data_IF_962585583689
#
_entry.id   IF_962585583689
#
_cell.length_a   1.000
_cell.length_b   1.000
_cell.length_c   1.000
_cell.angle_alpha   90.00
_cell.angle_beta   90.00
_cell.angle_gamma   90.00
#
_symmetry.space_group_name_H-M   'P 1'
#
loop_
_entity.id
_entity.type
_entity.pdbx_description
1 polymer ?
#
# COMPACT_ATOMS: atom_id res chain seq x y z
N UNK A 1 -18.73 7.67 -9.83
CA UNK A 1 -16.87 7.19 -9.47
C UNK A 1 -16.15 7.50 -10.57
N UNK A 2 -17.15 6.99 -11.87
CA UNK A 2 -15.63 7.18 -13.21
C UNK A 2 -16.14 8.89 -13.77
N UNK A 3 -17.07 10.16 -13.44
CA UNK A 3 -16.93 11.33 -13.57
C UNK A 3 -16.00 11.70 -12.49
N UNK A 4 -15.99 11.33 -11.22
CA UNK A 4 -14.87 11.83 -10.47
C UNK A 4 -13.52 11.83 -10.99
N UNK A 5 -13.49 10.49 -11.57
CA UNK A 5 -12.06 10.08 -11.97
C UNK A 5 -11.27 11.04 -13.49
N UNK A 6 -12.82 11.49 -14.19
CA UNK A 6 -12.32 12.47 -15.50
C UNK A 6 -12.19 13.44 -15.31
N UNK A 7 -13.03 14.32 -14.11
CA UNK A 7 -12.98 15.58 -13.50
C UNK A 7 -11.86 15.55 -13.12
N UNK A 8 -11.12 15.14 -12.21
CA UNK A 8 -9.91 15.17 -11.73
C UNK A 8 -8.98 15.09 -12.54
N UNK A 9 -8.78 13.81 -13.64
CA UNK A 9 -8.06 13.90 -14.61
C UNK A 9 -7.83 14.83 -15.68
N UNK A 10 -8.72 15.59 -16.29
CA UNK A 10 -9.23 16.96 -16.52
C UNK A 10 -8.35 18.13 -16.09
N UNK A 11 -9.09 18.59 -15.06
CA UNK A 11 -8.58 19.67 -13.83
C UNK A 11 -6.87 19.73 -13.83
N UNK A 12 -6.71 18.32 -13.36
CA UNK A 12 -5.15 18.34 -13.49
C UNK A 12 -4.36 18.67 -14.97
N UNK A 13 -5.01 18.16 -15.94
CA UNK A 13 -4.38 18.61 -16.86
C UNK A 13 -4.45 19.77 -17.37
N UNK A 14 -5.51 20.71 -17.14
CA UNK A 14 -5.58 22.15 -17.53
C UNK A 14 -4.50 23.03 -16.36
N UNK A 15 -4.82 21.91 -14.82
CA UNK A 15 -3.90 23.11 -13.72
C UNK A 15 -2.69 22.11 -13.88
N UNK A 16 -1.49 21.78 -14.26
CA UNK A 16 -0.65 20.94 -14.32
C UNK A 16 0.34 21.01 -12.78
N UNK A 17 -0.06 22.43 -12.39
CA UNK A 17 1.01 22.82 -11.19
C UNK A 17 0.23 22.41 -9.91
N UNK A 18 -1.45 21.76 -9.77
CA UNK A 18 -1.94 21.01 -8.72
C UNK A 18 -1.84 19.98 -8.64
N UNK A 19 -1.03 18.95 -9.36
CA UNK A 19 -1.13 17.16 -9.75
C UNK A 19 -0.25 16.94 -8.52
N UNK A 20 0.81 17.78 -8.12
CA UNK A 20 1.39 17.32 -6.84
C UNK A 20 0.71 17.53 -5.62
N UNK A 21 0.04 18.67 -5.10
CA UNK A 21 -0.83 19.09 -4.21
C UNK A 21 -1.85 17.96 -3.66
N UNK A 22 -2.32 17.66 -4.73
CA UNK A 22 -3.93 16.74 -5.00
C UNK A 22 -3.37 15.36 -4.42
N UNK A 23 -2.10 14.98 -5.68
CA UNK A 23 -1.86 13.76 -5.37
C UNK A 23 -1.10 13.69 -3.66
N UNK A 24 -0.65 14.28 -3.21
CA UNK A 24 -0.17 14.60 -1.54
C UNK A 24 -1.58 14.43 -0.62
N UNK A 25 -2.62 15.57 -1.22
CA UNK A 25 -3.76 15.26 -0.35
C UNK A 25 -4.31 13.71 -0.56
N UNK A 26 -4.16 12.99 -1.69
CA UNK A 26 -4.69 11.86 -1.52
C UNK A 26 -3.81 10.52 -0.84
N UNK A 27 -2.80 10.73 -1.06
CA UNK A 27 -1.73 9.84 -0.70
C UNK A 27 -1.44 10.26 1.13
N UNK A 28 -1.96 11.16 1.61
CA UNK A 28 -2.20 12.30 2.98
C UNK A 28 -3.45 11.10 3.50
N UNK A 29 -4.46 11.29 2.98
CA UNK A 29 -5.74 10.44 3.11
C UNK A 29 -6.09 9.22 3.35
N UNK A 30 -5.06 8.44 2.03
CA UNK A 30 -5.05 6.93 2.47
C UNK A 30 -3.74 6.13 3.61
N UNK A 31 -3.17 6.99 3.85
CA UNK A 31 -2.19 6.78 4.87
C UNK A 31 -2.18 7.62 6.13
N UNK A 32 -3.98 8.05 6.15
CA UNK A 32 -4.46 8.38 7.48
C UNK A 32 -4.64 6.53 7.60
N UNK A 33 -4.82 6.01 9.11
CA UNK A 33 -5.56 5.43 9.82
C UNK A 33 -6.99 5.67 10.05
N UNK A 34 -8.16 4.37 9.62
CA UNK A 34 -8.99 4.25 9.40
C UNK A 34 -10.00 5.41 8.20
N UNK A 35 -9.62 6.47 7.66
CA UNK A 35 -9.32 7.07 6.92
C UNK A 35 -9.46 6.42 5.57
N UNK A 36 -8.32 6.33 5.55
CA UNK A 36 -7.63 5.34 4.24
C UNK A 36 -8.21 4.33 3.91
N UNK A 37 -9.06 3.23 4.88
CA UNK A 37 -9.83 2.58 3.89
C UNK A 37 -10.64 2.91 3.42
N UNK A 38 -11.49 4.58 3.16
CA UNK A 38 -12.78 4.46 2.36
C UNK A 38 -11.98 5.17 1.48
N UNK A 39 -10.19 5.49 0.89
CA UNK A 39 -10.42 6.23 -0.21
C UNK A 39 -9.46 5.19 -1.17
N UNK A 40 -10.08 5.22 -2.47
CA UNK A 40 -9.69 4.31 -3.52
C UNK A 40 -8.58 4.93 -3.92
N UNK A 41 -7.36 4.89 -3.10
CA UNK A 41 -6.63 5.78 -3.49
C UNK A 41 -5.59 5.36 -4.91
N UNK A 42 -5.31 3.28 -4.71
CA UNK A 42 -4.60 3.29 -6.15
C UNK A 42 -5.10 3.25 -6.61
N UNK A 43 -6.46 3.11 -7.19
CA UNK A 43 -7.03 3.24 -9.37
C UNK A 43 -6.65 4.75 -9.36
N UNK A 44 -6.81 5.70 -8.50
CA UNK A 44 -6.33 7.12 -8.87
C UNK A 44 -5.04 7.47 -9.03
N UNK A 45 -3.68 6.57 -8.38
CA UNK A 45 -2.73 6.78 -8.50
C UNK A 45 -2.65 6.41 -9.92
N UNK A 46 -2.83 4.42 -10.52
CA UNK A 46 -2.91 4.53 -11.96
C UNK A 46 -3.26 5.50 -12.99
N UNK A 47 -4.28 5.66 -12.59
CA UNK A 47 -5.36 6.92 -13.86
C UNK A 47 -3.92 8.42 -13.51
N UNK A 48 -3.26 8.60 -12.50
CA UNK A 48 -2.25 9.91 -12.82
C UNK A 48 -1.09 9.40 -12.83
N UNK A 49 -0.68 8.37 -13.17
CA UNK A 49 0.33 7.57 -13.82
C UNK A 49 0.61 7.47 -15.24
N UNK A 50 -0.68 7.11 -15.51
CA UNK A 50 -1.44 7.01 -16.98
C UNK A 50 -1.22 8.73 -17.66
N UNK A 51 -1.32 9.78 -17.03
CA UNK A 51 -1.28 10.85 -17.55
C UNK A 51 -0.12 11.20 -17.22
N UNK A 52 0.72 11.14 -16.57
CA UNK A 52 2.40 11.35 -16.24
C UNK A 52 2.93 10.19 -17.41
N UNK A 53 2.83 8.99 -18.05
CA UNK A 53 2.96 8.27 -18.86
C UNK A 53 3.00 9.37 -20.54
N UNK A 54 1.98 9.62 -20.43
CA UNK A 54 1.40 10.31 -21.34
C UNK A 54 1.89 11.75 -21.87
N UNK A 55 2.68 11.98 -20.78
CA UNK A 55 3.39 13.48 -21.07
C UNK A 55 2.44 14.77 -20.89
N UNK A 56 1.24 14.17 -20.31
CA UNK A 56 0.35 15.76 -20.00
C UNK A 56 0.99 15.92 -18.69
N UNK A 57 1.57 15.43 -17.54
CA UNK A 57 1.56 15.88 -16.15
C UNK A 57 3.38 15.37 -16.07
N UNK A 58 4.35 16.25 -15.40
CA UNK A 58 5.22 15.79 -14.76
C UNK A 58 5.19 14.99 -13.68
N UNK A 59 6.74 13.84 -13.75
CA UNK A 59 6.73 12.98 -13.25
C UNK A 59 7.14 13.62 -12.00
N UNK A 60 7.82 14.77 -11.69
CA UNK A 60 8.28 14.96 -9.98
C UNK A 60 7.51 15.96 -9.17
N UNK A 61 6.83 16.52 -10.19
CA UNK A 61 5.95 16.83 -8.46
C UNK A 61 4.78 15.81 -7.90
N UNK A 62 4.95 14.95 -8.76
CA UNK A 62 3.84 14.00 -8.16
C UNK A 62 4.12 12.76 -7.55
N UNK A 63 5.20 12.26 -7.64
CA UNK A 63 6.45 11.99 -7.03
C UNK A 63 6.37 12.61 -5.84
N UNK A 64 7.48 13.37 -5.72
CA UNK A 64 6.97 14.62 -4.82
C UNK A 64 6.06 14.66 -3.44
N UNK A 65 4.78 15.32 -4.33
CA UNK A 65 3.57 15.00 -3.42
C UNK A 65 3.28 14.24 -3.17
N UNK A 66 3.01 12.95 -3.80
CA UNK A 66 2.51 11.52 -3.31
C UNK A 66 3.81 11.15 -1.58
N UNK A 67 4.87 11.07 -1.78
CA UNK A 67 5.84 11.26 -0.98
C UNK A 67 5.47 12.00 0.39
N UNK A 68 5.18 13.16 0.08
CA UNK A 68 5.25 14.19 1.27
C UNK A 68 4.03 13.50 2.18
N UNK A 69 2.79 13.34 0.72
CA UNK A 69 1.04 13.33 1.60
C UNK A 69 1.58 11.87 2.48
N UNK A 70 1.63 10.65 1.82
CA UNK A 70 1.97 9.53 2.34
C UNK A 70 2.75 9.35 3.85
N UNK A 71 4.44 10.10 3.76
CA UNK A 71 5.12 10.54 5.02
C UNK A 71 3.89 11.33 6.15
N UNK A 72 3.52 12.20 5.94
CA UNK A 72 2.86 13.49 6.60
C UNK A 72 1.76 12.60 7.05
N UNK A 73 0.85 11.40 6.25
CA UNK A 73 -0.36 10.61 7.13
C UNK A 73 0.21 9.79 8.16
N UNK A 74 1.40 9.42 7.55
CA UNK A 74 1.82 7.85 8.49
C UNK A 74 2.17 8.86 10.01
N UNK A 75 3.13 9.79 9.88
CA UNK A 75 3.15 10.33 11.06
C UNK A 75 1.96 10.95 12.04
N UNK A 76 0.96 11.43 11.69
CA UNK A 76 0.06 12.09 11.82
C UNK A 76 -0.71 10.00 12.74
N UNK A 77 -0.86 8.79 11.81
CA UNK A 77 -1.56 7.80 12.39
C UNK A 77 -0.21 7.43 13.65
N UNK A 78 1.11 7.81 13.48
CA UNK A 78 2.01 7.36 14.31
C UNK A 78 2.10 7.98 15.48
N UNK A 79 1.46 9.69 15.89
CA UNK A 79 1.31 10.28 16.71
C UNK A 79 0.50 9.68 17.33
N UNK A 80 -0.91 9.58 16.65
CA UNK A 80 -2.25 9.10 17.15
C UNK A 80 -1.78 7.63 17.90
N UNK A 81 -1.64 6.67 17.01
CA UNK A 81 -0.92 5.74 17.65
C UNK A 81 -0.33 5.68 19.42
N UNK A 82 0.56 6.86 19.37
CA UNK A 82 1.53 7.01 20.20
C UNK A 82 0.54 7.48 21.64
N UNK A 83 -0.64 8.73 21.03
CA UNK A 83 -1.12 9.63 22.02
C UNK A 83 -2.48 8.60 22.76
N UNK A 84 -2.78 7.65 22.08
CA UNK A 84 -3.58 6.36 22.44
C UNK A 84 -3.00 5.30 23.48
N UNK A 85 -1.38 5.47 23.69
CA UNK A 85 -0.41 5.15 24.40
C UNK A 85 -1.04 3.23 24.61
N UNK A 86 -0.13 3.07 25.64
CA UNK A 86 -0.07 1.21 25.65
C UNK A 86 -1.37 0.80 26.77
N UNK A 87 -2.09 2.03 27.48
CA UNK A 87 -3.31 1.67 27.80
C UNK A 87 -4.67 1.40 27.20
N UNK A 88 -4.74 1.68 25.68
CA UNK A 88 -6.12 1.55 25.36
C UNK A 88 -6.03 0.04 24.46
N UNK A 89 -4.94 -0.97 24.70
CA UNK A 89 -5.06 -2.18 24.48
C UNK A 89 -5.91 -3.00 25.64
N UNK A 90 -6.22 -2.47 26.57
CA UNK A 90 -6.46 -3.33 28.03
C UNK A 90 -8.55 -2.04 27.32
N UNK A 91 -8.56 -1.30 26.30
CA UNK A 91 -10.17 -0.56 26.29
C UNK A 91 -11.02 -1.46 24.85
N UNK A 92 -11.78 -1.68 25.42
CA UNK A 92 -12.78 -1.90 24.05
C UNK A 92 -12.30 -1.11 22.49
N UNK A 93 -12.60 -1.49 21.15
CA UNK A 93 -12.68 -3.27 20.94
C UNK A 93 -11.00 -3.48 20.64
N UNK A 94 -9.95 -3.16 21.23
CA UNK A 94 -8.51 -3.75 21.18
C UNK A 94 -8.69 -5.02 21.82
N UNK A 95 -9.12 -4.29 23.48
CA UNK A 95 -8.89 -5.92 24.26
C UNK A 95 -9.46 -7.06 23.69
N UNK A 96 -10.30 -7.21 22.62
CA UNK A 96 -10.53 -8.63 21.86
C UNK A 96 -9.32 -9.29 21.12
N UNK A 97 -8.11 -8.21 20.97
CA UNK A 97 -7.44 -8.80 20.42
C UNK A 97 -5.80 -8.48 20.71
N UNK A 98 -5.79 -8.73 22.01
CA UNK A 98 -4.60 -9.11 22.89
C UNK A 98 -3.63 -9.80 22.26
N UNK A 99 -4.12 -10.69 21.23
CA UNK A 99 -3.22 -12.13 20.81
C UNK A 99 -2.90 -11.53 19.82
N UNK A 100 -3.41 -10.68 18.90
CA UNK A 100 -2.96 -10.01 17.68
C UNK A 100 -1.74 -8.85 18.10
N UNK A 101 -1.99 -8.18 19.31
CA UNK A 101 -1.42 -6.97 19.39
C UNK A 101 -0.03 -7.48 20.28
N UNK A 102 -0.28 -8.69 21.00
CA UNK A 102 0.97 -9.11 21.34
C UNK A 102 2.34 -9.82 20.22
N UNK A 103 1.41 -10.54 18.99
CA UNK A 103 2.52 -10.86 17.90
C UNK A 103 2.99 -9.73 16.87
N UNK A 104 2.31 -8.59 16.86
CA UNK A 104 2.65 -7.15 16.48
C UNK A 104 3.92 -6.88 17.62
N UNK A 105 3.40 -6.90 18.96
CA UNK A 105 4.81 -6.26 19.54
C UNK A 105 6.29 -7.09 19.33
N UNK A 106 6.18 -8.66 19.26
CA UNK A 106 7.33 -9.46 18.99
C UNK A 106 7.81 -8.95 17.48
N UNK A 107 7.14 -8.82 16.35
CA UNK A 107 7.48 -8.36 14.84
C UNK A 107 7.77 -7.28 15.10
N UNK A 108 7.31 -6.33 15.62
CA UNK A 108 8.51 -4.49 15.81
C UNK A 108 9.98 -4.86 17.07
N UNK A 109 9.50 -5.62 17.74
CA UNK A 109 10.67 -5.59 18.58
C UNK A 109 12.29 -6.77 17.97
N UNK A 110 11.59 -7.57 17.14
CA UNK A 110 12.38 -8.16 16.21
C UNK A 110 12.75 -7.51 14.79
N UNK A 111 12.03 -7.10 14.33
CA UNK A 111 12.00 -6.61 12.85
C UNK A 111 11.73 -5.01 12.69
N UNK A 112 11.52 -4.21 13.86
CA UNK A 112 10.63 -3.20 13.52
C UNK A 112 10.82 -2.14 12.57
N UNK A 113 12.25 -2.09 11.95
CA UNK A 113 12.27 -1.46 10.65
C UNK A 113 11.56 -1.71 9.45
N UNK A 114 11.55 -3.23 9.57
CA UNK A 114 11.76 -3.94 8.04
C UNK A 114 9.85 -4.13 8.35
N UNK A 115 9.58 -4.49 9.45
CA UNK A 115 7.97 -4.44 9.71
C UNK A 115 7.13 -2.90 9.01
N UNK A 116 7.95 -1.89 9.23
CA UNK A 116 7.34 -0.50 8.81
C UNK A 116 7.58 -0.82 7.14
N UNK A 117 8.81 -0.40 7.50
CA UNK A 117 9.32 -0.80 5.57
C UNK A 117 8.26 -1.56 4.41
N UNK A 118 8.09 -3.12 5.05
CA UNK A 118 7.29 -4.51 4.07
C UNK A 118 5.93 -3.98 4.56
N UNK A 119 5.41 -3.39 5.93
CA UNK A 119 4.06 -3.34 5.99
C UNK A 119 3.16 -2.60 4.91
N UNK A 120 3.83 -1.30 4.65
CA UNK A 120 3.62 -0.37 3.63
C UNK A 120 2.79 -1.01 2.41
N UNK A 121 3.49 -2.07 1.94
CA UNK A 121 3.56 -3.02 0.44
C UNK A 121 2.55 -4.07 0.99
N UNK A 122 1.39 -3.81 1.88
CA UNK A 122 0.24 -5.34 2.38
C UNK A 122 -0.97 -4.24 2.43
N UNK A 123 -1.59 -4.23 1.25
CA UNK A 123 -2.73 -3.13 1.28
C UNK A 123 -3.61 -2.60 3.05
N UNK A 124 -4.26 -3.65 3.29
CA UNK A 124 -4.91 -3.79 4.82
C UNK A 124 -4.03 -3.52 5.99
N UNK A 125 -2.58 -3.87 5.92
CA UNK A 125 -1.92 -4.03 7.36
C UNK A 125 -1.07 -2.69 7.06
N UNK A 126 -0.77 -1.70 5.85
CA UNK A 126 -0.41 -0.30 5.66
C UNK A 126 -0.84 0.40 6.98
N UNK A 127 -2.37 0.13 6.41
CA UNK A 127 -2.99 1.70 7.75
C UNK A 127 -2.50 1.66 9.22
N UNK A 128 -2.55 0.14 9.47
CA UNK A 128 -2.39 0.19 11.06
C UNK A 128 -1.09 -0.07 11.31
N UNK A 129 0.02 -0.10 10.37
CA UNK A 129 1.13 -0.49 10.67
C UNK A 129 1.76 1.13 11.93
N UNK A 130 2.17 2.28 11.32
CA UNK A 130 2.28 2.92 11.64
C UNK A 130 1.50 3.82 12.91
N UNK A 131 0.17 3.08 13.15
CA UNK A 131 -0.32 3.66 14.36
C UNK A 131 0.03 2.36 15.52
N UNK A 132 0.09 1.21 14.81
CA UNK A 132 0.29 0.09 15.90
C UNK A 132 1.91 0.81 16.32
N UNK A 133 2.93 0.78 15.28
CA UNK A 133 4.24 1.26 15.89
C UNK A 133 4.46 2.45 17.12
N UNK A 134 3.17 3.54 17.11
CA UNK A 134 3.00 4.38 17.70
C UNK A 134 2.59 4.10 19.28
N UNK A 135 1.74 3.07 19.03
CA UNK A 135 1.22 2.23 20.40
C UNK A 135 1.92 1.80 20.72
N UNK A 136 3.58 1.19 20.77
CA UNK A 136 4.53 -0.08 21.28
C UNK A 136 5.42 1.36 21.24
N UNK A 137 5.60 2.39 21.26
CA UNK A 137 6.19 3.91 21.85
C UNK A 137 7.91 3.09 20.99
N UNK A 138 7.53 2.84 19.18
CA UNK A 138 8.71 2.99 18.53
C UNK A 138 9.27 4.12 18.77
N UNK A 139 11.00 3.89 18.53
CA UNK A 139 11.90 5.08 17.99
C UNK A 139 11.47 5.91 17.28
N UNK A 140 11.20 6.99 17.16
CA UNK A 140 10.49 7.90 15.96
C UNK A 140 11.63 8.24 14.62
N UNK A 141 12.74 7.82 15.32
CA UNK A 141 14.06 8.23 14.29
C UNK A 141 13.68 6.95 13.16
N UNK A 142 13.75 5.76 14.10
CA UNK A 142 13.63 4.96 13.52
C UNK A 142 12.52 4.31 12.83
N UNK A 143 11.46 4.66 13.17
CA UNK A 143 10.39 5.06 12.32
C UNK A 143 10.46 5.42 11.23
N UNK A 144 10.90 7.31 11.22
CA UNK A 144 10.53 8.12 10.15
C UNK A 144 11.58 7.54 9.17
N UNK A 145 12.78 7.10 9.46
CA UNK A 145 13.19 6.84 8.30
C UNK A 145 13.17 5.57 7.69
N UNK A 146 12.52 4.29 8.02
CA UNK A 146 11.64 3.47 7.43
C UNK A 146 10.89 3.99 6.52
N UNK A 147 10.14 4.46 7.23
CA UNK A 147 8.69 5.59 6.53
C UNK A 147 8.93 6.31 5.36
N UNK A 148 9.97 7.08 5.71
CA UNK A 148 10.34 7.79 4.54
C UNK A 148 11.32 6.99 3.24
N UNK A 149 11.84 6.13 3.50
CA UNK A 149 12.66 5.18 2.47
C UNK A 149 11.47 4.09 2.02
N UNK A 150 10.46 3.58 2.20
CA UNK A 150 9.02 2.93 2.21
C UNK A 150 8.68 3.33 1.27
N UNK A 151 8.13 5.16 1.80
CA UNK A 151 7.43 6.01 0.35
C UNK A 151 8.03 6.34 -0.89
N UNK A 152 9.35 6.50 -0.71
CA UNK A 152 10.23 6.84 -1.58
C UNK A 152 10.24 5.50 -2.68
N UNK A 153 10.11 4.27 -2.76
CA UNK A 153 10.06 3.14 -3.21
C UNK A 153 8.51 3.03 -3.37
N UNK A 154 7.91 3.09 -2.47
CA UNK A 154 6.06 2.58 -2.73
C UNK A 154 5.55 3.46 -4.33
N UNK A 155 5.61 5.03 -3.94
CA UNK A 155 5.03 5.87 -5.04
C UNK A 155 5.64 5.23 -6.38
N UNK A 156 6.88 5.44 -6.73
CA UNK A 156 6.80 4.99 -8.43
C UNK A 156 6.41 4.04 -8.30
N UNK A 157 6.50 2.76 -7.77
CA UNK A 157 5.44 1.60 -8.19
C UNK A 157 3.81 1.42 -7.97
N UNK A 158 3.37 2.57 -7.15
CA UNK A 158 2.05 3.32 -7.97
C UNK A 158 1.37 3.61 -9.15
N UNK A 159 2.43 4.34 -8.79
CA UNK A 159 2.41 5.14 -10.50
C UNK A 159 2.86 4.35 -11.84
N UNK A 160 3.89 3.04 -11.77
CA UNK A 160 4.19 2.67 -12.63
C UNK A 160 3.49 1.74 -13.90
N UNK A 161 2.26 1.04 -13.49
CA UNK A 161 1.35 0.76 -14.05
C UNK A 161 0.71 1.43 -15.09
N UNK A 162 0.21 2.64 -14.50
CA UNK A 162 -0.45 3.88 -15.12
C UNK A 162 0.55 4.16 -16.27
N UNK A 163 1.36 4.45 -16.04
CA UNK A 163 3.08 5.13 -16.72
C UNK A 163 3.08 4.29 -17.76
N UNK A 164 3.80 3.22 -17.88
CA UNK A 164 3.60 2.13 -18.32
C UNK A 164 2.30 2.07 -19.63
N UNK A 165 1.06 2.00 -19.47
CA UNK A 165 0.07 2.01 -19.31
C UNK A 165 -0.22 3.39 -20.33
N UNK A 166 0.11 4.56 -20.01
CA UNK A 166 0.29 5.97 -20.91
C UNK A 166 1.44 5.86 -21.89
N UNK A 167 2.66 5.94 -21.66
CA UNK A 167 3.43 5.83 -22.74
C UNK A 167 3.56 4.59 -23.59
N UNK A 168 2.97 3.28 -23.40
CA UNK A 168 2.63 2.16 -24.27
C UNK A 168 1.19 2.51 -24.90
N UNK A 169 0.84 3.43 -24.49
CA UNK A 169 -0.57 4.39 -25.17
C UNK A 169 -0.12 4.79 -26.84
N UNK A 170 1.07 5.81 -26.21
CA UNK A 170 1.55 6.65 -27.54
C UNK A 170 1.99 5.34 -28.65
N UNK A 171 2.37 4.20 -28.11
CA UNK A 171 2.91 3.19 -29.15
C UNK A 171 1.48 2.16 -29.52
N UNK A 172 0.81 1.86 -28.73
CA UNK A 172 -0.55 1.41 -29.22
C UNK A 172 -1.43 2.08 -30.09
N UNK A 173 -1.28 3.69 -30.52
CA UNK A 173 -1.70 4.69 -30.89
C UNK A 173 -1.77 4.60 -32.37
N UNK A 174 -0.21 4.11 -32.47
CA UNK A 174 0.58 3.68 -33.65
C UNK A 174 0.23 2.44 -34.33
N UNK A 175 -0.15 1.37 -33.63
CA UNK A 175 -0.10 0.21 -33.81
C UNK A 175 -1.49 -0.48 -34.88
N UNK A 176 -1.31 -1.30 -35.50
CA UNK A 176 -2.70 -1.32 -36.37
C UNK A 176 -2.99 -2.41 -35.35
N UNK A 177 -4.38 -2.58 -35.66
CA UNK A 177 -5.24 -3.74 -34.57
C UNK A 177 -5.11 -5.43 -34.58
N UNK A 178 -4.16 -5.71 -35.60
CA UNK A 178 -3.70 -7.31 -35.34
C UNK A 178 -2.64 -7.25 -34.10
N UNK A 179 -1.62 -6.79 -33.95
CA UNK A 179 -0.83 -6.54 -32.77
C UNK A 179 -1.19 -5.52 -31.65
N UNK A 180 -2.36 -4.94 -32.07
CA UNK A 180 -3.33 -4.95 -30.47
C UNK A 180 -3.68 -6.15 -29.87
N UNK A 181 -4.46 -6.68 -30.98
CA UNK A 181 -5.03 -8.38 -30.54
C UNK A 181 -4.33 -9.19 -29.63
N UNK A 182 -2.87 -9.67 -30.21
CA UNK A 182 -1.68 -10.41 -29.74
C UNK A 182 -1.14 -10.02 -28.82
N UNK A 183 -1.31 -8.16 -28.18
CA UNK A 183 -0.91 -7.95 -26.88
C UNK A 183 -1.92 -8.16 -26.21
N UNK A 184 -3.09 -8.18 -26.31
CA UNK A 184 -4.05 -8.08 -25.11
C UNK A 184 -4.18 -9.55 -24.68
N UNK A 185 -4.29 -10.65 -26.17
CA UNK A 185 -4.09 -11.74 -25.84
C UNK A 185 -2.74 -12.23 -24.81
N UNK A 186 -1.53 -11.88 -24.98
CA UNK A 186 -0.26 -11.73 -24.52
C UNK A 186 -0.49 -11.77 -22.82
N UNK A 187 -1.15 -10.16 -22.54
CA UNK A 187 -1.50 -9.95 -20.96
C UNK A 187 -2.67 -10.61 -20.83
N UNK A 188 -3.40 -11.40 -20.75
CA UNK A 188 -4.68 -11.99 -20.35
C UNK A 188 -3.56 -13.60 -20.05
N UNK A 189 -3.17 -13.62 -20.84
CA UNK A 189 -2.06 -15.54 -20.57
C UNK A 189 -1.02 -15.13 -19.39
N UNK A 190 -0.41 -14.03 -19.53
CA UNK A 190 0.66 -13.05 -18.20
C UNK A 190 -0.23 -13.53 -16.91
N UNK A 191 -1.11 -12.94 -16.95
CA UNK A 191 -2.25 -12.72 -15.91
C UNK A 191 -2.87 -14.31 -15.29
N UNK A 192 -2.89 -15.47 -16.19
CA UNK A 192 -3.29 -16.28 -15.93
C UNK A 192 -2.38 -17.52 -15.57
N UNK A 193 -0.96 -17.23 -16.12
CA UNK A 193 -0.24 -17.69 -15.62
C UNK A 193 0.64 -17.24 -14.42
N UNK A 194 0.43 -16.06 -14.02
CA UNK A 194 0.72 -15.51 -12.72
C UNK A 194 -0.12 -16.24 -11.77
N UNK A 195 -1.41 -16.10 -11.59
CA UNK A 195 -2.64 -16.39 -11.09
C UNK A 195 -2.35 -17.72 -10.63
N UNK A 196 -2.19 -19.05 -11.97
CA UNK A 196 -2.06 -20.21 -11.49
C UNK A 196 -0.38 -20.71 -10.69
N UNK A 197 0.53 -19.87 -10.75
CA UNK A 197 1.96 -20.17 -10.68
C UNK A 197 1.58 -19.48 -8.98
N UNK A 198 0.91 -18.22 -8.69
CA UNK A 198 0.64 -17.68 -7.24
C UNK A 198 -0.69 -18.90 -6.56
N UNK A 199 -1.31 -19.27 -6.95
CA UNK A 199 -2.14 -20.30 -6.08
C UNK A 199 -1.43 -21.58 -6.00
N UNK A 200 -0.72 -22.26 -6.99
CA UNK A 200 0.25 -23.01 -6.96
C UNK A 200 1.30 -23.03 -5.82
N UNK A 201 1.99 -21.97 -5.52
CA UNK A 201 3.07 -21.66 -4.61
C UNK A 201 2.00 -21.85 -3.12
N UNK A 202 1.19 -20.66 -3.45
CA UNK A 202 0.20 -20.82 -1.89
C UNK A 202 -0.28 -22.42 -1.51
N UNK A 203 -0.67 -23.40 -2.69
CA UNK A 203 -0.82 -24.40 -2.18
C UNK A 203 0.09 -25.65 -1.75
N UNK A 204 1.61 -25.03 -2.40
CA UNK A 204 2.31 -25.67 -2.21
C UNK A 204 2.97 -25.72 -0.72
N UNK A 205 2.47 -25.05 0.13
CA UNK A 205 2.91 -25.04 1.67
C UNK A 205 2.23 -25.92 2.57
N UNK A 206 2.67 -27.13 2.40
CA UNK A 206 2.01 -28.04 3.27
C UNK A 206 1.56 -27.52 4.69
N UNK A 207 1.08 -26.93 5.31
CA UNK A 207 0.08 -27.11 6.59
C UNK A 207 0.84 -27.82 7.60
N UNK A 208 2.42 -28.32 7.92
CA UNK A 208 2.59 -28.69 8.58
C UNK A 208 3.08 -27.81 9.73
N UNK A 209 1.72 -28.20 11.08
CA UNK A 209 2.13 -28.23 12.76
C UNK A 209 0.33 -28.46 12.89
N UNK A 210 0.54 -29.07 13.81
CA UNK A 210 1.01 -29.95 15.20
C UNK A 210 -0.16 -30.45 15.71
N UNK A 211 -0.25 -31.79 15.37
CA UNK A 211 -0.66 -32.94 16.56
C UNK A 211 0.47 -33.15 17.42
N UNK A 212 0.31 -32.60 18.37
CA UNK A 212 0.71 -32.63 20.07
C UNK A 212 -0.71 -33.06 20.59
N UNK A 213 -0.73 -34.81 20.03
CA UNK A 213 -1.41 -35.60 21.30
C UNK A 213 -0.64 -35.40 22.59
N UNK A 214 -1.49 -34.72 23.62
CA UNK A 214 -1.31 -35.21 25.13
C UNK A 214 -1.51 -36.40 25.50
N UNK A 215 -0.96 -36.83 25.43
CA UNK A 215 -1.47 -38.07 26.19
C UNK A 215 -1.21 -38.54 27.71
N UNK A 216 -2.58 -37.90 28.15
CA UNK A 216 -2.98 -37.81 29.49
C UNK A 216 -2.62 -39.65 30.14
N UNK A 217 -1.75 -39.62 30.96
CA UNK A 217 -1.54 -41.15 31.74
C UNK A 217 -2.71 -41.09 32.46
N UNK A 218 -3.52 -41.73 32.65
CA UNK A 218 -4.77 -42.36 34.01
C UNK A 218 -3.56 -42.98 34.63
N UNK A 219 -3.81 -42.63 35.97
CA UNK A 219 -3.04 -42.91 37.04
C UNK A 219 -3.76 -44.52 37.15
N UNK A 220 -2.88 -45.48 37.46
CA UNK A 220 -2.84 -46.63 38.51
C UNK A 220 -1.70 -47.09 38.52
#
# INVERSE_FOLDING_TARGET
>A
MESIIGDLGQFISDHRAWAGPIVGAIAFGESLAIIGMFIPATPIMIAIGGLVGAGIVEPLPVIIGAVIGAVAGDIISYLLGWWLGRNIIHKWPLNKYRSAVARARLLFRRYGFTAVFWGRFFGPVRCTVPMVAGMMSMDQTRFQTANVLSALVWAPLMFLPGWLVGRGAGIFAKMDGDHMRWFIIAIAIATVIVTVIGVRFFRARPRHERKRGVQVSPGE
#
